data_IF_971576259086
#
_entry.id   IF_971576259086
#
_cell.length_a   1.000
_cell.length_b   1.000
_cell.length_c   1.000
_cell.angle_alpha   90.00
_cell.angle_beta   90.00
_cell.angle_gamma   90.00
#
_symmetry.space_group_name_H-M   'P 1'
#
loop_
_entity.id
_entity.type
_entity.pdbx_description
1 polymer ?
#
# COMPACT_ATOMS: atom_id res chain seq x y z
N UNK A 1 8.45 7.04 -8.06
CA UNK A 1 8.91 6.65 -6.72
C UNK A 1 7.80 7.17 -5.79
N UNK A 2 7.81 5.85 -4.67
CA UNK A 2 7.10 6.30 -3.58
C UNK A 2 7.98 6.96 -1.95
N UNK A 3 7.76 8.04 -1.69
CA UNK A 3 8.33 9.34 -0.73
C UNK A 3 7.60 8.97 0.28
N UNK A 4 8.07 9.74 1.29
CA UNK A 4 7.83 10.16 2.86
C UNK A 4 6.51 10.82 2.65
N UNK A 5 5.49 9.98 3.16
CA UNK A 5 4.00 10.67 3.26
C UNK A 5 4.01 12.02 3.83
N UNK A 6 3.20 13.02 3.35
CA UNK A 6 2.80 14.35 3.33
C UNK A 6 2.25 14.45 4.50
N UNK A 7 1.96 15.71 5.42
CA UNK A 7 0.87 15.32 6.55
C UNK A 7 0.15 15.53 6.59
N UNK A 8 -0.72 15.33 4.97
CA UNK A 8 -2.36 15.42 4.90
C UNK A 8 -2.37 14.04 5.19
N UNK A 9 -1.53 13.04 4.16
CA UNK A 9 -1.52 11.82 3.98
C UNK A 9 -1.32 11.14 5.36
N UNK A 10 -0.82 11.32 5.79
CA UNK A 10 -0.35 10.68 7.67
C UNK A 10 -1.78 10.96 8.43
N UNK A 11 -2.66 12.26 8.31
CA UNK A 11 -3.86 12.39 8.93
C UNK A 11 -4.85 11.60 8.29
N UNK A 12 -4.66 10.67 7.36
CA UNK A 12 -5.49 9.54 6.93
C UNK A 12 -5.31 7.67 7.06
N UNK A 13 -5.91 7.28 6.14
CA UNK A 13 -5.27 5.47 6.46
C UNK A 13 -4.26 5.60 5.08
N UNK A 14 -3.24 5.01 5.77
CA UNK A 14 -1.91 4.38 4.81
C UNK A 14 -2.19 3.88 3.24
N UNK A 15 -3.15 3.42 3.95
CA UNK A 15 -3.68 2.88 2.00
C UNK A 15 -4.01 4.27 1.21
N UNK A 16 -4.66 5.18 1.42
CA UNK A 16 -5.43 5.89 1.04
C UNK A 16 -4.23 6.92 -0.38
N UNK A 17 -3.27 7.14 -0.23
CA UNK A 17 -1.99 7.31 -1.34
C UNK A 17 -1.71 6.38 -2.37
N UNK A 18 -2.05 5.27 -2.38
CA UNK A 18 -1.85 3.86 -2.78
C UNK A 18 -3.21 3.87 -3.53
N UNK A 19 -4.39 3.91 -3.19
CA UNK A 19 -5.69 4.18 -4.01
C UNK A 19 -6.16 4.83 -4.87
N UNK A 20 -5.44 6.53 -4.68
CA UNK A 20 -5.41 7.85 -5.58
C UNK A 20 -4.69 7.86 -6.92
N UNK A 21 -3.97 6.43 -6.35
CA UNK A 21 -2.85 6.12 -7.90
C UNK A 21 -2.95 5.34 -8.90
N UNK A 22 -4.07 4.42 -8.55
CA UNK A 22 -4.12 3.25 -9.32
C UNK A 22 -4.83 3.83 -10.39
N UNK A 23 -4.71 2.77 -11.47
CA UNK A 23 -4.37 2.96 -13.04
C UNK A 23 -5.96 3.52 -13.36
N UNK A 24 -6.52 4.29 -14.06
CA UNK A 24 -7.82 3.80 -14.54
C UNK A 24 -7.66 2.75 -15.76
N UNK A 25 -9.17 2.43 -16.27
CA UNK A 25 -9.30 0.98 -16.48
C UNK A 25 -8.83 1.48 -17.83
N UNK A 26 -8.07 0.13 -18.53
CA UNK A 26 -6.96 -0.13 -19.77
C UNK A 26 -5.39 0.27 -19.51
N UNK A 27 -5.58 0.95 -18.06
CA UNK A 27 -3.72 1.32 -17.93
C UNK A 27 -3.28 0.79 -17.41
N UNK A 28 -1.75 1.07 -17.23
CA UNK A 28 -1.13 0.35 -16.06
C UNK A 28 -0.13 1.24 -14.88
N UNK A 29 -0.40 1.04 -13.72
CA UNK A 29 0.50 1.78 -13.17
C UNK A 29 1.61 0.70 -12.43
N UNK A 30 3.37 1.22 -12.10
CA UNK A 30 3.90 0.61 -11.56
C UNK A 30 4.01 1.72 -10.35
N UNK A 31 4.36 0.61 -8.72
CA UNK A 31 4.65 1.29 -7.62
C UNK A 31 6.34 0.84 -7.69
N UNK A 32 7.11 1.74 -7.70
CA UNK A 32 8.92 1.82 -6.87
C UNK A 32 8.78 2.21 -5.46
N UNK A 33 8.60 0.95 -4.69
CA UNK A 33 8.45 0.88 -3.49
C UNK A 33 6.26 0.60 -4.03
N UNK A 34 5.63 0.18 -2.60
CA UNK A 34 4.37 -0.22 -2.90
C UNK A 34 3.36 -0.38 -0.72
N UNK A 35 2.74 -0.63 -0.62
CA UNK A 35 2.15 -0.39 0.71
C UNK A 35 2.55 -1.51 1.63
N UNK A 36 3.47 -2.26 1.50
CA UNK A 36 4.05 -3.20 1.58
C UNK A 36 5.60 -2.60 2.58
N UNK A 37 5.69 -1.24 2.04
CA UNK A 37 6.40 -0.31 3.46
C UNK A 37 6.16 -0.67 4.74
N UNK A 38 4.84 -0.83 5.05
CA UNK A 38 4.32 -1.03 6.14
C UNK A 38 4.38 -1.90 6.76
N UNK A 39 4.88 -3.00 7.02
CA UNK A 39 5.50 -4.63 6.94
C UNK A 39 6.80 -4.83 7.21
N UNK A 40 7.33 -4.11 6.22
CA UNK A 40 8.65 -4.21 6.03
C UNK A 40 9.86 -2.98 6.59
N UNK A 41 10.12 -1.84 6.08
CA UNK A 41 10.58 -1.00 6.54
C UNK A 41 10.06 0.03 7.94
N UNK A 42 9.15 -0.02 7.40
CA UNK A 42 8.25 0.71 9.09
C UNK A 42 8.19 -0.24 9.98
N UNK A 43 8.59 -1.31 10.18
CA UNK A 43 8.51 -2.13 11.02
C UNK A 43 9.29 -2.81 11.91
N UNK A 44 10.57 -2.72 11.17
CA UNK A 44 12.07 -2.59 11.29
C UNK A 44 12.73 -1.11 12.23
N UNK A 45 12.07 0.34 11.22
CA UNK A 45 12.39 1.75 11.35
C UNK A 45 11.20 1.85 12.91
N UNK A 46 10.61 1.33 13.17
CA UNK A 46 9.29 1.15 14.29
C UNK A 46 8.79 2.70 14.38
N UNK A 47 8.42 2.90 13.04
CA UNK A 47 7.36 3.89 12.51
C UNK A 47 5.97 3.08 12.19
N UNK A 48 5.82 1.95 12.95
CA UNK A 48 4.64 1.67 13.14
C UNK A 48 4.55 0.77 13.94
N UNK A 49 3.43 0.87 15.27
CA UNK A 49 3.81 -0.20 16.22
C UNK A 49 3.50 -1.59 15.91
N UNK A 50 3.64 -2.57 16.70
CA UNK A 50 3.46 -3.57 16.08
C UNK A 50 2.17 -4.01 15.81
N UNK A 51 0.93 -3.66 17.06
CA UNK A 51 -0.10 -3.51 16.27
C UNK A 51 -0.62 -2.99 15.32
N UNK A 52 -0.11 -2.37 14.93
CA UNK A 52 -0.53 -1.40 13.29
C UNK A 52 -0.04 -2.42 12.33
N UNK A 53 1.49 -2.92 12.15
CA UNK A 53 2.00 -3.37 11.23
C UNK A 53 1.29 -5.33 11.10
N UNK A 54 1.11 -5.79 12.55
CA UNK A 54 0.40 -6.58 12.42
C UNK A 54 -1.29 -6.54 11.61
N UNK A 55 -1.66 -5.52 11.75
CA UNK A 55 -3.41 -5.39 11.52
C UNK A 55 -3.28 -5.31 9.46
N UNK A 56 -1.82 -4.58 9.68
CA UNK A 56 -1.85 -4.34 7.95
C UNK A 56 -1.76 -5.73 7.18
N UNK A 57 -1.16 -6.55 7.86
CA UNK A 57 -1.57 -7.65 6.77
C UNK A 57 -2.82 -7.80 6.14
N UNK A 58 -3.76 -7.64 7.22
CA UNK A 58 -5.15 -8.03 6.99
C UNK A 58 -5.75 -6.85 5.82
N UNK A 59 -5.75 -5.52 6.53
CA UNK A 59 -5.60 -4.54 5.41
C UNK A 59 -5.13 -4.22 3.92
N UNK A 60 -3.92 -5.37 4.03
CA UNK A 60 -3.29 -5.17 2.40
C UNK A 60 -3.96 -6.33 2.04
N UNK A 61 -4.45 -7.59 2.07
CA UNK A 61 -5.31 -8.54 1.52
C UNK A 61 -6.89 -8.11 1.42
N UNK A 62 -7.27 -7.25 2.43
CA UNK A 62 -8.70 -7.06 1.51
C UNK A 62 -8.51 -5.94 0.60
N UNK A 63 -7.39 -4.77 0.71
CA UNK A 63 -7.53 -3.68 -0.68
C UNK A 63 -7.33 -4.60 -1.58
N UNK A 64 -6.57 -5.50 -1.38
CA UNK A 64 -5.85 -6.30 -3.12
C UNK A 64 -7.17 -7.39 -3.56
N UNK A 65 -7.99 -7.87 -2.32
CA UNK A 65 -8.87 -8.30 -3.24
C UNK A 65 -10.23 -7.40 -3.70
N UNK A 66 -10.51 -6.37 -2.78
CA UNK A 66 -11.04 -5.03 -3.49
C UNK A 66 -10.55 -4.76 -5.21
N UNK A 67 -9.04 -4.75 -5.10
CA UNK A 67 -8.93 -4.40 -6.53
C UNK A 67 -9.00 -5.89 -8.13
N UNK A 68 -8.61 -7.17 -7.11
CA UNK A 68 -9.16 -8.02 -8.10
C UNK A 68 -10.50 -8.21 -8.45
N UNK A 69 -11.21 -8.13 -7.40
CA UNK A 69 -12.96 -8.30 -7.60
C UNK A 69 -13.41 -7.40 -8.92
N UNK A 70 -12.60 -5.85 -8.89
CA UNK A 70 -12.72 -5.08 -9.90
C UNK A 70 -11.62 -4.95 -11.30
N UNK A 71 -11.13 -6.16 -11.11
CA UNK A 71 -10.53 -7.16 -12.39
C UNK A 71 -9.41 -6.29 -12.79
N UNK A 72 -8.73 -6.01 -11.56
CA UNK A 72 -7.56 -4.84 -11.39
C UNK A 72 -6.53 -6.24 -11.45
N UNK A 73 -5.35 -6.27 -12.04
CA UNK A 73 -4.46 -7.75 -12.50
C UNK A 73 -3.54 -6.74 -11.32
N UNK A 74 -2.82 -7.36 -10.12
CA UNK A 74 -1.68 -7.11 -9.62
C UNK A 74 -1.16 -8.06 -9.26
N UNK A 75 0.70 -7.57 -9.99
CA UNK A 75 1.80 -8.29 -10.44
C UNK A 75 2.15 -7.87 -8.84
N UNK A 76 3.69 -8.67 -7.95
CA UNK A 76 4.20 -8.72 -7.15
C UNK A 76 5.55 -9.51 -7.19
N UNK A 77 6.22 -8.34 -7.22
CA UNK A 77 7.58 -8.43 -7.66
C UNK A 77 8.83 -8.34 -6.50
N UNK A 78 9.40 -9.31 -5.96
CA UNK A 78 10.31 -9.01 -5.36
C UNK A 78 11.87 -9.64 -5.64
N UNK A 79 12.71 -8.91 -5.48
CA UNK A 79 14.23 -8.70 -6.49
C UNK A 79 15.11 -9.56 -5.09
#
# INVERSE_FOLDING_TARGET
PIAKPTPEEQGRHYLYRFQTKLPPRGTMTIFDRSYYGRVLVERVEAFASEQEWRRAYQEINEFERLLTDDNVRIVKLFL
#
